data_IF_464618663359
#
_entry.id   IF_464618663359
#
_cell.length_a   1.000
_cell.length_b   1.000
_cell.length_c   1.000
_cell.angle_alpha   90.00
_cell.angle_beta   90.00
_cell.angle_gamma   90.00
#
_symmetry.space_group_name_H-M   'P 1'
#
loop_
_entity.id
_entity.type
_entity.pdbx_description
1 polymer ?
#
# COMPACT_ATOMS: atom_id res chain seq x y z
N UNK A 1 -5.87 -8.48 -7.66
CA UNK A 1 -4.06 -8.78 -7.81
C UNK A 1 -3.84 -8.20 -9.39
N UNK A 2 -2.48 -8.15 -9.75
CA UNK A 2 -1.86 -7.52 -10.87
C UNK A 2 -0.73 -8.72 -11.06
N UNK A 3 -0.47 -8.93 -12.57
CA UNK A 3 0.26 -9.72 -13.41
C UNK A 3 0.97 -9.18 -14.29
N UNK A 4 1.93 -9.22 -14.84
CA UNK A 4 2.52 -8.83 -16.34
C UNK A 4 2.16 -8.82 -17.41
N UNK A 5 2.16 -8.09 -18.12
CA UNK A 5 1.41 -7.98 -19.28
C UNK A 5 2.35 -8.60 -20.21
N UNK A 6 2.10 -9.78 -21.11
CA UNK A 6 2.55 -10.77 -22.26
C UNK A 6 3.28 -10.02 -23.06
N UNK A 7 3.21 -8.86 -23.50
CA UNK A 7 3.78 -8.61 -24.73
C UNK A 7 5.09 -7.98 -24.52
N UNK A 8 5.92 -8.00 -23.76
CA UNK A 8 7.61 -7.48 -23.40
C UNK A 8 8.01 -8.35 -22.76
N UNK A 9 8.27 -9.97 -23.02
CA UNK A 9 9.11 -10.92 -22.56
C UNK A 9 10.37 -11.04 -22.52
N UNK A 10 11.35 -10.17 -21.69
CA UNK A 10 12.53 -10.92 -22.32
C UNK A 10 12.91 -12.11 -21.46
N UNK A 11 13.66 -12.77 -22.07
CA UNK A 11 14.29 -14.14 -20.95
C UNK A 11 14.61 -13.79 -20.05
N UNK A 12 14.29 -14.46 -19.18
CA UNK A 12 14.93 -13.96 -17.53
C UNK A 12 14.54 -15.44 -17.36
N UNK A 13 16.10 -16.04 -16.24
CA UNK A 13 15.81 -17.56 -15.68
C UNK A 13 14.95 -17.40 -15.02
N UNK A 14 13.39 -18.45 -15.10
CA UNK A 14 12.76 -18.90 -14.84
C UNK A 14 12.05 -19.12 -13.50
N UNK A 15 12.79 -18.69 -12.49
CA UNK A 15 12.30 -18.93 -11.28
C UNK A 15 10.99 -17.78 -10.84
N UNK A 16 10.85 -16.32 -11.34
CA UNK A 16 10.28 -15.98 -11.20
C UNK A 16 8.65 -16.15 -11.82
N UNK A 17 8.44 -16.59 -12.59
CA UNK A 17 6.95 -17.26 -12.95
C UNK A 17 6.71 -18.32 -11.82
N UNK A 18 6.96 -18.63 -10.91
CA UNK A 18 6.56 -19.44 -9.93
C UNK A 18 6.78 -18.88 -8.57
N UNK A 19 6.57 -17.78 -8.29
CA UNK A 19 7.36 -15.88 -7.38
C UNK A 19 5.73 -15.78 -7.46
N UNK A 20 5.04 -15.85 -6.04
CA UNK A 20 4.14 -14.79 -6.12
C UNK A 20 3.90 -13.97 -5.02
N UNK A 21 4.03 -12.23 -5.00
CA UNK A 21 4.30 -11.39 -4.30
C UNK A 21 2.97 -11.68 -3.24
N UNK A 22 3.37 -11.06 -1.60
CA UNK A 22 2.21 -11.41 -1.05
C UNK A 22 2.82 -9.96 0.19
N UNK A 23 1.55 -9.22 0.30
CA UNK A 23 1.69 -8.39 1.62
C UNK A 23 1.59 -8.61 2.81
N UNK A 24 2.83 -8.44 3.82
CA UNK A 24 2.77 -8.55 5.20
C UNK A 24 1.90 -8.46 6.06
N UNK A 25 0.49 -8.05 5.78
CA UNK A 25 -0.85 -7.83 6.22
C UNK A 25 -1.93 -8.77 6.46
N UNK A 26 -2.17 -8.68 7.68
CA UNK A 26 -3.27 -10.17 8.08
C UNK A 26 -4.77 -9.97 6.92
N UNK A 27 -4.91 -8.66 6.50
CA UNK A 27 -6.12 -8.53 5.50
C UNK A 27 -5.42 -9.33 4.44
N UNK A 28 -4.28 -9.61 4.10
CA UNK A 28 -3.87 -10.34 2.68
C UNK A 28 -4.30 -11.99 2.69
N UNK A 29 -4.16 -12.69 4.22
CA UNK A 29 -4.19 -14.00 4.20
C UNK A 29 -5.24 -14.60 3.52
N UNK A 30 -6.13 -14.14 3.88
CA UNK A 30 -7.44 -14.91 3.19
C UNK A 30 -6.87 -15.42 1.15
N UNK A 31 -6.10 -13.97 0.73
CA UNK A 31 -6.27 -14.34 -0.87
C UNK A 31 -4.80 -15.70 -0.67
N UNK A 32 -4.42 -16.45 0.45
CA UNK A 32 -3.11 -17.13 0.38
C UNK A 32 -3.71 -18.60 1.32
N UNK A 33 -4.49 -18.21 1.91
CA UNK A 33 -4.65 -19.27 3.11
C UNK A 33 -4.91 -21.01 2.31
N UNK A 34 -4.90 -21.16 0.90
CA UNK A 34 -5.18 -22.61 0.04
C UNK A 34 -4.07 -22.16 -0.73
N UNK A 35 -2.87 -21.62 -0.97
CA UNK A 35 -1.99 -21.40 -1.63
C UNK A 35 -1.00 -22.75 -1.43
N UNK A 36 -1.40 -23.67 -2.80
CA UNK A 36 -0.87 -24.94 -2.39
C UNK A 36 0.88 -24.47 -3.15
N UNK A 37 1.90 -25.63 -2.98
CA UNK A 37 3.15 -25.65 -3.22
C UNK A 37 2.67 -26.08 -5.25
N UNK A 38 3.56 -25.59 -6.02
CA UNK A 38 5.15 -25.37 -5.84
C UNK A 38 5.17 -23.63 -5.74
N UNK A 39 4.17 -22.71 -5.55
CA UNK A 39 4.29 -21.49 -5.61
C UNK A 39 5.46 -20.69 -4.53
N UNK A 40 6.47 -20.04 -4.91
CA UNK A 40 7.21 -19.11 -3.91
C UNK A 40 6.69 -18.04 -3.34
N UNK A 41 6.51 -17.96 -2.24
CA UNK A 41 5.94 -16.31 -1.55
C UNK A 41 7.40 -15.05 -1.39
N UNK A 42 6.82 -13.98 -2.22
CA UNK A 42 7.48 -12.76 -1.81
C UNK A 42 7.18 -12.35 -1.07
N UNK A 43 7.36 -11.84 0.07
CA UNK A 43 6.71 -10.68 1.29
C UNK A 43 7.59 -9.65 1.21
N UNK A 44 6.77 -8.71 0.50
CA UNK A 44 7.28 -6.97 0.79
C UNK A 44 6.27 -6.18 1.25
N UNK A 45 6.39 -4.77 1.31
CA UNK A 45 5.64 -3.66 1.59
C UNK A 45 4.38 -3.24 0.21
N UNK A 46 3.17 -3.20 0.41
CA UNK A 46 2.23 -2.87 -1.10
C UNK A 46 3.19 -1.98 -2.17
N UNK A 47 3.61 -0.98 -1.91
CA UNK A 47 3.99 -0.21 -2.92
C UNK A 47 5.62 -1.05 -3.20
N UNK A 48 6.11 -1.67 -2.55
CA UNK A 48 7.25 -1.98 -3.18
C UNK A 48 7.12 -3.54 -4.32
N UNK A 49 5.76 -4.32 -3.94
CA UNK A 49 5.69 -5.22 -4.74
C UNK A 49 5.21 -4.59 -6.03
N UNK A 50 5.14 -3.15 -6.33
CA UNK A 50 4.92 -2.95 -7.95
C UNK A 50 6.09 -2.85 -8.29
N UNK A 51 7.00 -2.61 -7.79
CA UNK A 51 8.56 -2.33 -8.24
C UNK A 51 9.36 -4.02 -8.73
N UNK A 52 8.63 -4.88 -7.49
CA UNK A 52 9.34 -6.83 -8.10
C UNK A 52 8.26 -7.27 -8.96
N UNK A 53 6.88 -6.49 -9.29
CA UNK A 53 6.36 -7.35 -10.48
C UNK A 53 7.11 -6.50 -11.87
N UNK A 54 7.42 -5.13 -11.84
CA UNK A 54 8.01 -4.55 -13.18
C UNK A 54 9.68 -5.14 -13.19
N UNK A 55 10.00 -5.94 -12.00
CA UNK A 55 11.39 -6.19 -12.62
C UNK A 55 11.56 -7.95 -13.01
N UNK A 56 9.82 -8.19 -12.55
CA UNK A 56 9.82 -9.96 -12.61
C UNK A 56 10.52 -10.39 -11.50
N UNK A 57 10.86 -10.03 -10.09
CA UNK A 57 11.17 -10.57 -9.17
C UNK A 57 10.04 -12.10 -8.67
N UNK A 58 8.36 -11.56 -9.24
CA UNK A 58 7.74 -12.02 -8.94
C UNK A 58 6.37 -11.98 -10.54
N UNK A 59 5.47 -12.87 -10.20
CA UNK A 59 4.50 -12.96 -11.42
C UNK A 59 3.17 -12.38 -11.11
N UNK A 60 2.88 -12.29 -10.10
CA UNK A 60 1.31 -11.98 -9.81
C UNK A 60 1.77 -11.60 -8.44
N UNK A 61 1.14 -9.93 -8.03
CA UNK A 61 1.37 -9.61 -6.47
C UNK A 61 -0.04 -8.63 -6.25
N UNK A 62 -0.46 -8.61 -5.38
CA UNK A 62 -1.62 -7.30 -5.14
C UNK A 62 -0.69 -6.35 -4.72
N UNK A 63 -1.41 -5.42 -5.41
CA UNK A 63 -0.34 -3.98 -5.34
C UNK A 63 -1.09 -2.70 -5.08
N UNK A 64 -0.92 -1.64 -4.86
CA UNK A 64 -1.71 -0.49 -4.97
C UNK A 64 -2.56 -0.43 -6.09
N UNK A 65 -3.78 -0.11 -6.46
CA UNK A 65 -4.38 0.41 -7.42
C UNK A 65 -4.05 2.04 -7.68
N UNK A 66 -3.24 2.92 -7.07
CA UNK A 66 -2.52 3.76 -7.81
C UNK A 66 -1.30 3.88 -8.61
N UNK A 67 -0.68 2.44 -7.83
CA UNK A 67 0.56 2.18 -8.82
C UNK A 67 0.03 1.53 -10.11
N UNK A 68 -0.50 0.37 -9.68
CA UNK A 68 -1.57 0.08 -10.77
C UNK A 68 -2.00 0.95 -11.78
N UNK A 69 -2.60 2.16 -11.73
CA UNK A 69 -3.15 3.35 -12.73
C UNK A 69 -2.04 3.74 -13.30
N UNK A 70 -0.64 3.69 -12.48
CA UNK A 70 0.53 4.69 -13.50
C UNK A 70 1.54 3.51 -14.41
N UNK A 71 0.91 2.10 -14.04
CA UNK A 71 1.60 0.72 -14.82
C UNK A 71 0.46 0.20 -15.66
N UNK A 72 -0.65 0.89 -16.16
CA UNK A 72 -1.39 -0.12 -16.75
C UNK A 72 -1.13 -0.79 -17.75
N UNK A 73 -0.19 0.39 -18.64
CA UNK A 73 0.30 -0.31 -19.79
C UNK A 73 0.79 -1.49 -20.00
N UNK A 74 1.95 -1.86 -18.78
CA UNK A 74 3.03 -2.98 -18.64
C UNK A 74 2.04 -4.09 -17.60
N UNK A 75 0.79 -3.66 -16.86
CA UNK A 75 0.85 -4.52 -16.06
C UNK A 75 -1.19 -5.24 -16.36
N UNK A 76 -0.98 -6.36 -16.27
CA UNK A 76 -2.69 -6.60 -15.94
C UNK A 76 -3.20 -7.20 -15.10
N UNK A 77 -4.94 -6.90 -14.88
CA UNK A 77 -5.61 -6.94 -13.63
C UNK A 77 -5.74 -8.33 -13.92
N UNK A 78 -5.81 -9.40 -12.45
CA UNK A 78 -7.04 -10.64 -12.71
C UNK A 78 -7.78 -10.06 -11.94
N UNK A 79 -9.30 -10.25 -13.15
CA UNK A 79 -10.33 -9.98 -12.78
C UNK A 79 -11.36 -10.40 -11.14
N UNK A 80 -12.03 -9.70 -10.64
CA UNK A 80 -12.62 -10.33 -9.40
C UNK A 80 -11.67 -10.85 -8.03
N UNK A 81 -10.35 -10.33 -8.09
CA UNK A 81 -9.64 -10.60 -6.99
C UNK A 81 -8.68 -9.34 -6.27
N UNK A 82 -8.47 -9.18 -5.11
CA UNK A 82 -8.59 -7.83 -5.16
C UNK A 82 -9.10 -8.15 -2.96
N UNK A 83 -8.51 -6.89 -2.63
CA UNK A 83 -8.71 -6.01 -1.71
C UNK A 83 -9.50 -5.20 -1.10
N UNK A 84 -10.93 -4.93 -1.34
CA UNK A 84 -11.65 -3.99 -1.32
C UNK A 84 -12.12 -3.55 0.03
N UNK A 85 -13.16 -2.43 0.51
CA UNK A 85 -13.53 -1.70 1.34
C UNK A 85 -14.91 -1.34 0.67
N UNK A 86 -16.01 -1.36 1.76
CA UNK A 86 -16.92 -0.98 1.37
C UNK A 86 -17.52 -0.02 2.42
N UNK A 87 -17.68 1.15 2.44
CA UNK A 87 -17.30 2.63 3.20
C UNK A 87 -16.02 2.75 4.36
N UNK A 88 -15.94 2.71 5.19
CA UNK A 88 -14.85 3.39 5.97
C UNK A 88 -13.83 2.25 5.81
N UNK A 89 -12.62 2.60 5.89
CA UNK A 89 -11.67 1.42 5.84
C UNK A 89 -10.62 1.71 7.69
N UNK A 90 -10.90 1.09 8.06
CA UNK A 90 -10.81 1.36 9.70
C UNK A 90 -8.92 0.45 9.77
N UNK A 91 -7.96 0.24 8.87
CA UNK A 91 -6.75 0.34 8.37
C UNK A 91 -6.00 1.00 7.99
N UNK A 92 -6.32 2.47 7.96
CA UNK A 92 -5.97 3.14 7.21
C UNK A 92 -6.34 4.87 7.58
N UNK A 93 -5.61 5.09 8.14
CA UNK A 93 -5.81 6.01 9.48
C UNK A 93 -4.67 7.43 9.35
N UNK A 94 -5.30 8.91 9.79
CA UNK A 94 -4.35 10.16 9.45
C UNK A 94 -4.72 10.46 11.43
N UNK A 95 -3.78 9.85 11.96
CA UNK A 95 -3.50 10.45 13.56
C UNK A 95 -2.59 11.81 13.47
N UNK A 96 -2.75 12.28 14.81
CA UNK A 96 -2.46 13.74 14.83
C UNK A 96 -3.67 14.44 15.83
N UNK A 97 -3.06 15.46 16.78
CA UNK A 97 -3.68 16.12 18.02
C UNK A 97 -4.67 17.45 17.48
N UNK A 98 -5.63 17.12 17.14
CA UNK A 98 -7.04 17.68 16.01
C UNK A 98 -6.88 17.44 14.64
N UNK A 99 -7.88 18.47 14.53
CA UNK A 99 -8.40 18.20 12.95
C UNK A 99 -7.76 17.91 12.04
N UNK A 100 -7.46 17.21 10.61
CA UNK A 100 -6.75 17.81 8.86
C UNK A 100 -6.51 19.19 8.89
N UNK A 101 -7.78 19.85 9.18
CA UNK A 101 -7.58 21.73 8.68
C UNK A 101 -6.80 22.32 9.69
N UNK A 102 -5.87 22.20 10.62
CA UNK A 102 -5.17 22.56 11.70
C UNK A 102 -3.63 21.84 11.28
N UNK A 103 -3.95 20.88 10.62
CA UNK A 103 -2.25 20.18 9.96
C UNK A 103 -1.34 21.21 8.79
N UNK A 104 -0.62 21.52 9.29
CA UNK A 104 0.49 22.10 8.69
C UNK A 104 1.26 21.66 7.90
N UNK A 105 1.63 20.20 8.53
CA UNK A 105 2.62 19.08 7.91
C UNK A 105 2.20 18.01 8.72
N UNK A 106 2.22 16.68 7.65
CA UNK A 106 1.54 15.57 7.51
C UNK A 106 2.35 15.02 6.89
N UNK A 107 2.87 13.41 7.63
CA UNK A 107 4.15 12.90 7.36
C UNK A 107 3.19 11.11 6.73
N UNK A 108 3.74 11.10 5.59
CA UNK A 108 3.47 10.01 4.67
C UNK A 108 4.56 8.88 4.56
N UNK A 109 3.43 7.77 4.32
CA UNK A 109 4.46 6.36 4.89
C UNK A 109 5.21 5.66 3.21
N UNK A 110 6.16 5.53 3.44
CA UNK A 110 6.97 5.16 1.97
C UNK A 110 6.42 3.72 1.77
N UNK A 111 5.62 3.21 2.09
CA UNK A 111 4.88 1.89 1.94
C UNK A 111 3.63 1.72 1.56
N UNK A 112 2.97 2.83 1.09
CA UNK A 112 1.48 2.96 0.88
C UNK A 112 1.65 4.30 -0.70
N UNK A 113 1.03 3.94 -1.03
CA UNK A 113 0.68 4.88 -2.42
C UNK A 113 -0.62 4.66 -3.24
N UNK A 114 -1.54 4.22 -2.60
CA UNK A 114 -2.91 4.39 -2.11
C UNK A 114 -3.67 5.12 -1.59
N UNK A 115 -3.11 4.73 0.05
CA UNK A 115 -3.70 5.63 0.76
C UNK A 115 -3.05 7.34 0.70
N UNK A 116 -1.87 7.46 0.03
CA UNK A 116 -1.34 8.87 -0.11
C UNK A 116 -2.02 9.32 -0.93
N UNK A 117 -2.14 8.48 -2.30
CA UNK A 117 -2.91 9.69 -3.64
C UNK A 117 -4.60 9.61 -2.61
N UNK A 118 -4.95 9.23 -2.19
CA UNK A 118 -6.51 9.14 -1.69
C UNK A 118 -6.17 10.76 -0.19
N UNK A 119 -5.20 10.77 0.69
CA UNK A 119 -5.33 11.79 1.50
C UNK A 119 -5.36 13.11 0.32
N UNK A 120 -4.22 13.38 -0.48
CA UNK A 120 -3.98 14.32 -1.18
C UNK A 120 -5.35 14.73 -2.02
N UNK A 121 -6.12 13.55 -2.51
CA UNK A 121 -7.33 14.23 -2.86
C UNK A 121 -8.52 14.85 -1.84
N UNK A 122 -8.26 14.22 -1.13
CA UNK A 122 -9.07 14.88 0.24
C UNK A 122 -8.60 15.94 0.43
N UNK A 123 -7.48 16.62 0.43
CA UNK A 123 -7.05 17.42 0.87
C UNK A 123 -6.96 18.88 -0.38
N UNK A 124 -7.03 18.13 -1.78
CA UNK A 124 -7.55 18.98 -2.67
C UNK A 124 -8.96 19.09 -2.15
N UNK A 125 -9.83 18.38 -2.04
CA UNK A 125 -11.59 18.59 -1.92
C UNK A 125 -11.68 20.08 -0.79
N UNK A 126 -10.42 19.84 0.19
CA UNK A 126 -11.43 20.58 1.60
C UNK A 126 -10.11 21.82 1.09
N UNK A 127 -9.47 22.19 0.24
CA UNK A 127 -8.28 23.37 -0.24
C UNK A 127 -7.68 23.01 1.01
N UNK A 128 -6.43 22.58 1.49
CA UNK A 128 -6.19 22.51 2.02
C UNK A 128 -4.27 21.82 1.96
N UNK A 129 -3.75 22.91 2.14
CA UNK A 129 -2.16 22.46 1.42
C UNK A 129 -0.90 22.29 2.40
N UNK A 130 -1.18 21.31 3.41
CA UNK A 130 -0.37 21.11 4.57
C UNK A 130 1.02 20.53 3.68
N UNK A 131 2.68 20.80 4.52
CA UNK A 131 3.59 20.28 3.74
C UNK A 131 3.57 18.84 3.90
N UNK A 132 4.19 18.32 3.07
CA UNK A 132 4.07 16.76 3.05
C UNK A 132 5.67 15.69 2.60
N UNK A 133 6.05 15.42 3.94
CA UNK A 133 7.02 14.50 4.07
C UNK A 133 6.96 12.62 3.90
N UNK A 134 7.50 12.64 2.97
CA UNK A 134 7.69 11.05 2.79
C UNK A 134 8.59 10.07 3.79
N UNK A 135 8.28 8.98 4.71
CA UNK A 135 9.63 8.95 5.55
C UNK A 135 9.35 7.56 5.98
N UNK A 136 9.72 6.66 6.50
CA UNK A 136 9.72 5.38 7.31
C UNK A 136 8.44 5.32 7.84
N UNK A 137 7.74 4.60 7.79
CA UNK A 137 6.24 4.16 8.91
C UNK A 137 6.25 4.05 10.10
N UNK A 138 7.15 4.81 10.75
CA UNK A 138 7.46 4.79 12.22
C UNK A 138 6.41 6.24 12.97
N UNK A 139 5.55 5.95 13.45
CA UNK A 139 4.34 6.56 14.20
C UNK A 139 5.01 7.57 15.06
N UNK A 140 5.83 7.42 15.88
CA UNK A 140 6.81 8.28 16.88
C UNK A 140 7.57 9.22 16.22
N UNK A 141 8.13 8.59 15.42
CA UNK A 141 9.70 9.57 14.36
C UNK A 141 8.53 10.26 13.73
N UNK A 142 7.12 10.24 12.82
CA UNK A 142 6.60 11.05 11.82
C UNK A 142 6.19 11.87 12.95
N UNK A 143 4.78 11.50 14.31
CA UNK A 143 4.42 12.60 15.15
C UNK A 143 5.48 13.70 15.83
N UNK A 144 6.70 13.18 15.64
CA UNK A 144 7.53 14.27 16.48
C UNK A 144 8.22 15.03 15.27
N UNK A 145 8.03 14.79 13.77
CA UNK A 145 8.62 15.71 12.57
C UNK A 145 7.06 16.81 12.33
N UNK A 146 5.89 15.56 12.37
CA UNK A 146 4.79 16.48 11.58
C UNK A 146 3.46 16.61 12.52
N UNK A 147 2.55 17.42 11.95
CA UNK A 147 1.19 17.47 12.83
C UNK A 147 0.49 16.36 12.66
N UNK A 148 0.72 15.58 11.60
CA UNK A 148 -0.22 14.58 11.16
C UNK A 148 0.76 13.66 10.90
N UNK A 149 0.13 12.12 10.88
CA UNK A 149 0.95 11.13 10.24
C UNK A 149 -0.48 9.78 9.68
N UNK A 150 -0.15 9.63 8.07
CA UNK A 150 -0.34 8.64 7.47
C UNK A 150 0.07 7.05 7.95
N UNK A 151 -0.99 6.51 8.61
CA UNK A 151 -0.60 5.11 8.62
C UNK A 151 -1.06 3.93 8.10
N UNK A 152 -0.81 3.16 7.64
CA UNK A 152 -1.46 1.49 6.89
C UNK A 152 -1.14 0.23 7.80
N UNK A 153 -2.66 -0.41 7.11
CA UNK A 153 -2.04 -2.12 7.88
C UNK A 153 -2.45 -1.96 9.34
N UNK A 154 -1.76 -3.25 10.20
CA UNK A 154 -1.91 -3.43 11.24
C UNK A 154 -1.14 -2.65 12.45
N UNK A 155 -0.14 -1.58 11.87
CA UNK A 155 0.16 -0.78 12.32
C UNK A 155 -0.64 0.34 13.12
N UNK A 156 -1.36 0.86 12.13
CA UNK A 156 -2.66 1.58 12.20
C UNK A 156 -3.93 1.11 13.33
N UNK A 157 -4.19 -0.35 13.13
CA UNK A 157 -4.93 -0.59 14.08
C UNK A 157 -3.98 -0.91 15.28
N UNK A 158 -3.21 -1.22 15.68
CA UNK A 158 -2.57 -1.68 16.79
C UNK A 158 -2.23 0.21 17.58
N UNK A 159 -1.65 1.21 16.43
CA UNK A 159 -1.91 1.97 16.92
C UNK A 159 -2.99 3.21 17.71
N UNK A 160 -4.06 2.65 16.85
CA UNK A 160 -5.60 3.50 17.04
C UNK A 160 -6.01 2.58 18.33
N UNK A 161 -5.82 1.50 18.73
CA UNK A 161 -6.03 0.52 20.03
C UNK A 161 -5.47 0.95 21.13
N UNK A 162 -4.33 1.14 20.93
CA UNK A 162 -3.32 1.72 22.28
C UNK A 162 -3.55 3.09 22.45
N UNK A 163 -4.32 4.29 21.65
CA UNK A 163 -4.16 5.60 21.49
C UNK A 163 -5.95 6.36 20.94
N UNK A 164 -6.65 5.53 21.85
CA UNK A 164 -7.97 5.97 21.14
C UNK A 164 -8.55 7.32 21.12
N UNK A 165 -8.35 7.99 21.84
CA UNK A 165 -8.48 9.69 21.92
C UNK A 165 -7.41 10.25 21.02
N UNK A 166 -6.58 9.86 20.13
CA UNK A 166 -5.97 10.32 19.06
C UNK A 166 -6.88 10.34 17.58
#
# INVERSE_FOLDING_TARGET
MVVQNRKKLLPSNGSWKCTIGRVAFLNCDPLFHSLDSPWKVLSAPPSWLTGHLLRRDCVIAPIPAADYAKHSEELALIPELGICSKGEVGSVILFGEGPIEKMSTIALPSDSSSSVALLKFILGQKNLTPSLQTMAPEIDEMLKICDGALLIGDRALDYARDNPDM
#
